data_IF_416768419726
#
_entry.id   IF_416768419726
#
_cell.length_a   1.000
_cell.length_b   1.000
_cell.length_c   1.000
_cell.angle_alpha   90.00
_cell.angle_beta   90.00
_cell.angle_gamma   90.00
#
_symmetry.space_group_name_H-M   'P 1'
#
loop_
_entity.id
_entity.type
_entity.pdbx_description
1 polymer ?
#
# COMPACT_ATOMS: atom_id res chain seq x y z
N UNK A 1 -5.94 12.40 -5.76
CA UNK A 1 -5.84 12.72 -3.89
C UNK A 1 -4.87 11.08 -3.90
N UNK A 2 -3.56 12.32 -3.19
CA UNK A 2 -2.89 11.09 -2.64
C UNK A 2 -2.70 10.65 -1.28
N UNK A 3 -1.87 9.95 -0.82
CA UNK A 3 -2.31 9.69 0.37
C UNK A 3 -1.87 11.07 1.85
N UNK A 4 -1.66 12.20 0.97
CA UNK A 4 -0.96 13.24 2.00
C UNK A 4 -1.84 14.06 2.76
N UNK A 5 -3.47 13.68 2.46
CA UNK A 5 -3.86 14.40 3.91
C UNK A 5 -4.55 13.89 4.99
N UNK A 6 -4.21 12.33 4.87
CA UNK A 6 -4.81 11.60 5.69
C UNK A 6 -4.50 10.19 5.87
N UNK A 7 -2.98 9.87 5.89
CA UNK A 7 -2.88 8.20 5.93
C UNK A 7 -3.06 7.13 7.04
N UNK A 8 -4.46 8.02 7.73
CA UNK A 8 -4.98 6.18 8.30
C UNK A 8 -6.49 6.50 7.93
N UNK A 9 -7.09 7.69 6.71
CA UNK A 9 -8.49 7.34 6.22
C UNK A 9 -8.91 6.22 6.11
N UNK A 10 -10.05 5.80 6.38
CA UNK A 10 -10.41 4.18 6.06
C UNK A 10 -11.66 4.59 4.58
N UNK A 11 -11.22 4.14 3.52
CA UNK A 11 -12.02 3.86 2.45
C UNK A 11 -11.94 2.66 1.82
N UNK A 12 -12.79 2.87 0.25
CA UNK A 12 -12.69 1.59 -0.64
C UNK A 12 -11.02 1.37 -1.10
N UNK A 13 -10.15 2.50 -0.95
CA UNK A 13 -8.70 2.75 -1.73
C UNK A 13 -7.91 2.86 -0.77
N UNK A 14 -8.13 2.88 0.30
CA UNK A 14 -7.33 2.71 1.78
C UNK A 14 -7.51 2.20 2.95
N UNK A 15 -7.07 0.75 3.70
CA UNK A 15 -7.02 0.67 4.49
C UNK A 15 -5.98 0.01 5.03
N UNK A 16 -6.20 -0.61 6.87
CA UNK A 16 -5.04 -1.42 7.00
C UNK A 16 -5.15 -2.86 6.89
N UNK A 17 -3.92 -3.19 6.17
CA UNK A 17 -3.73 -4.48 6.22
C UNK A 17 -4.23 -5.07 7.47
N UNK A 18 -4.13 -6.23 7.46
CA UNK A 18 -4.63 -7.56 8.47
C UNK A 18 -3.57 -8.71 8.53
N UNK A 19 -3.95 -8.84 9.86
CA UNK A 19 -2.63 -10.36 10.23
C UNK A 19 -1.34 -10.16 9.90
N UNK A 20 -0.74 -11.12 9.77
CA UNK A 20 0.98 -10.62 9.82
C UNK A 20 1.64 -9.70 8.68
N UNK A 21 0.58 -9.11 8.15
CA UNK A 21 0.50 -8.26 7.03
C UNK A 21 0.51 -7.20 7.36
N UNK A 22 -0.52 -6.54 8.94
CA UNK A 22 -0.72 -5.28 9.26
C UNK A 22 0.33 -4.66 10.23
N UNK A 23 1.33 -5.11 10.00
CA UNK A 23 2.36 -4.58 11.01
C UNK A 23 3.81 -4.66 10.34
N UNK A 24 5.01 -4.26 10.33
CA UNK A 24 5.72 -4.16 9.79
C UNK A 24 6.72 -3.73 10.73
N UNK A 25 8.41 -4.48 11.12
CA UNK A 25 9.46 -3.87 11.42
C UNK A 25 10.37 -2.62 10.81
N UNK A 26 10.67 -1.15 11.37
CA UNK A 26 11.64 -0.35 10.79
C UNK A 26 11.87 -0.20 11.56
N UNK A 27 13.56 0.10 11.58
CA UNK A 27 14.28 0.90 12.33
C UNK A 27 14.20 0.09 14.08
N UNK A 28 13.73 -0.74 14.21
CA UNK A 28 13.73 -1.82 15.00
C UNK A 28 11.98 -1.27 15.59
N UNK A 29 10.93 -0.48 15.43
CA UNK A 29 10.03 -0.33 16.00
C UNK A 29 8.98 -1.00 15.41
N UNK A 30 7.69 -1.37 15.47
CA UNK A 30 6.98 -2.08 14.72
C UNK A 30 5.73 -1.12 14.57
N UNK A 31 5.38 -0.83 12.87
CA UNK A 31 4.53 0.25 12.71
C UNK A 31 3.65 -0.69 12.20
N UNK A 32 2.36 0.26 11.80
CA UNK A 32 1.11 0.11 11.51
C UNK A 32 1.16 -0.11 10.47
N UNK A 33 0.71 -1.10 9.02
CA UNK A 33 0.93 -1.32 7.81
C UNK A 33 -0.28 -1.11 6.89
N UNK A 34 -0.39 0.08 6.17
CA UNK A 34 -1.64 -0.22 5.14
C UNK A 34 -1.63 -0.01 4.09
N UNK A 35 -2.75 -0.66 3.07
CA UNK A 35 -2.53 -0.36 1.63
C UNK A 35 -3.22 1.12 0.91
N UNK A 36 -2.80 1.47 0.33
CA UNK A 36 -3.55 1.96 -0.82
C UNK A 36 -3.47 1.44 -2.31
N UNK A 37 -4.62 1.44 -3.06
CA UNK A 37 -4.74 1.84 -4.16
C UNK A 37 -4.66 3.38 -5.11
N UNK A 38 -3.33 2.73 -6.07
CA UNK A 38 -2.71 4.02 -6.11
C UNK A 38 -3.31 4.42 -7.43
N UNK A 39 -3.48 3.58 -8.30
CA UNK A 39 -4.04 3.17 -9.55
C UNK A 39 -5.45 2.20 -9.58
N UNK A 40 -6.12 2.22 -11.08
CA UNK A 40 -7.35 0.94 -11.10
C UNK A 40 -6.37 -0.37 -10.79
N UNK A 41 -5.19 -0.72 -10.96
CA UNK A 41 -4.21 -1.72 -10.53
C UNK A 41 -3.74 -2.19 -9.87
N UNK A 42 -2.51 -0.59 -9.67
CA UNK A 42 -1.54 -0.89 -8.65
C UNK A 42 -1.81 -0.37 -7.53
N UNK A 43 -1.19 -1.08 -6.75
CA UNK A 43 -1.08 -0.90 -5.23
C UNK A 43 0.38 -0.65 -4.58
N UNK A 44 0.14 0.06 -3.45
CA UNK A 44 1.44 0.61 -2.50
C UNK A 44 0.86 -0.09 -0.99
N UNK A 45 1.88 -0.87 -0.26
CA UNK A 45 1.71 -1.05 0.96
C UNK A 45 2.84 -0.05 1.41
N UNK A 46 1.90 0.82 2.83
CA UNK A 46 3.29 1.60 3.33
C UNK A 46 2.95 1.58 4.85
N UNK A 47 4.09 2.20 5.84
CA UNK A 47 3.80 1.63 7.39
C UNK A 47 3.46 3.69 7.51
N UNK A 48 3.41 4.02 8.74
CA UNK A 48 2.63 5.21 9.41
C UNK A 48 3.92 5.18 10.59
N UNK A 49 4.94 6.09 10.44
CA UNK A 49 5.86 6.34 11.20
C UNK A 49 5.40 7.83 12.14
N UNK A 50 4.27 8.16 12.74
CA UNK A 50 3.71 8.99 13.70
C UNK A 50 5.22 10.02 14.22
N UNK A 51 5.37 9.62 14.64
CA UNK A 51 6.65 10.02 15.59
C UNK A 51 7.85 10.62 14.66
N UNK A 52 7.90 10.48 13.51
CA UNK A 52 9.11 11.08 12.50
C UNK A 52 8.08 11.38 11.53
N UNK A 53 6.82 11.42 11.46
CA UNK A 53 6.24 12.05 10.23
C UNK A 53 6.28 11.64 9.02
N UNK A 54 6.75 10.25 9.31
CA UNK A 54 7.36 9.40 7.67
C UNK A 54 6.02 8.49 7.61
N UNK A 55 6.28 8.15 5.76
CA UNK A 55 5.45 6.85 5.74
C UNK A 55 6.70 6.12 4.91
N UNK A 56 7.07 5.14 5.38
CA UNK A 56 7.68 3.98 4.52
C UNK A 56 6.97 3.31 3.62
N UNK A 57 6.99 3.37 2.35
CA UNK A 57 6.68 2.43 1.49
C UNK A 57 7.46 1.22 1.52
N UNK A 58 6.73 -0.08 1.88
CA UNK A 58 6.69 -1.38 2.25
C UNK A 58 6.82 -2.43 0.87
N UNK A 59 6.03 -1.89 -0.29
CA UNK A 59 5.81 -2.90 -1.33
C UNK A 59 4.72 -1.89 -1.93
N UNK A 60 5.16 -2.22 -3.53
CA UNK A 60 4.63 -1.40 -4.86
C UNK A 60 4.60 -2.36 -5.70
N UNK A 61 3.35 -2.21 -6.43
CA UNK A 61 3.11 -3.37 -7.57
C UNK A 61 2.06 -2.93 -8.25
N UNK A 62 1.82 -3.29 -9.66
CA UNK A 62 1.16 -3.02 -10.44
C UNK A 62 0.03 -4.63 -10.63
N UNK A 63 -1.00 -4.46 -10.23
CA UNK A 63 -1.91 -5.97 -10.43
C UNK A 63 -2.31 -4.92 -12.29
N UNK A 64 -2.35 -5.83 -13.30
CA UNK A 64 -2.86 -7.20 -13.78
C UNK A 64 -1.62 -8.11 -14.77
N UNK A 65 -0.71 -8.98 -14.85
CA UNK A 65 -0.13 -9.16 -16.16
C UNK A 65 -1.10 -9.38 -17.52
N UNK A 66 -1.06 -8.26 -17.98
CA UNK A 66 -1.81 -9.11 -19.39
C UNK A 66 -0.39 -10.34 -20.19
N UNK A 67 -0.96 -11.13 -19.17
CA UNK A 67 -0.37 -12.62 -20.07
C UNK A 67 -1.71 -12.82 -21.09
N UNK A 68 -1.78 -11.94 -22.06
CA UNK A 68 -3.27 -12.37 -22.56
C UNK A 68 -2.71 -11.55 -24.12
N UNK A 69 -1.58 -11.77 -24.43
CA UNK A 69 -1.56 -11.39 -25.86
C UNK A 69 -2.29 -12.67 -26.81
N UNK A 70 -3.65 -12.76 -27.00
CA UNK A 70 -4.24 -13.47 -27.94
C UNK A 70 -3.76 -12.72 -29.40
N UNK A 71 -2.73 -13.32 -29.73
CA UNK A 71 -2.50 -13.21 -31.39
C UNK A 71 -4.09 -13.51 -32.13
N UNK A 72 -4.52 -12.06 -32.69
CA UNK A 72 -5.75 -12.26 -33.32
C UNK A 72 -4.91 -12.86 -34.78
N UNK A 73 -4.88 -14.26 -35.10
CA UNK A 73 -4.20 -14.55 -36.61
C UNK A 73 -5.70 -14.50 -37.75
#
# INVERSE_FOLDING_TARGET
MAITSDPRKVDARQHPLKGALGAVKIGGETLEQWQYEATAGGRIWYAVDEEHRTLWITWAGAGHSKATERRRS
#
